data_IF_281348377979
#
_entry.id   IF_281348377979
#
_cell.length_a   1.000
_cell.length_b   1.000
_cell.length_c   1.000
_cell.angle_alpha   90.00
_cell.angle_beta   90.00
_cell.angle_gamma   90.00
#
_symmetry.space_group_name_H-M   'P 1'
#
loop_
_entity.id
_entity.type
_entity.pdbx_description
1 polymer ?
#
# COMPACT_ATOMS: atom_id res chain seq x y z
N UNK A 1 -89.38 39.23 58.28
CA UNK A 1 -88.19 38.25 58.58
C UNK A 1 -87.16 38.51 57.82
N UNK A 2 -85.75 38.40 58.22
CA UNK A 2 -84.55 37.84 57.54
C UNK A 2 -84.61 37.97 56.00
N UNK A 3 -82.87 38.20 56.21
CA UNK A 3 -81.78 37.20 54.81
C UNK A 3 -81.61 37.74 53.52
N UNK A 4 -80.92 38.34 53.59
CA UNK A 4 -80.47 38.31 51.97
C UNK A 4 -79.29 37.47 51.55
N UNK A 5 -79.01 36.60 51.13
CA UNK A 5 -78.29 35.56 50.24
C UNK A 5 -78.59 36.00 48.81
N UNK A 6 -77.69 36.70 48.02
CA UNK A 6 -77.54 36.59 46.78
C UNK A 6 -76.27 36.39 45.87
N UNK A 7 -76.42 35.21 45.03
CA UNK A 7 -75.75 34.52 44.83
C UNK A 7 -74.72 35.05 43.77
N UNK A 8 -73.14 34.80 43.67
CA UNK A 8 -72.58 35.01 42.48
C UNK A 8 -72.53 34.53 40.73
N UNK A 9 -72.73 35.34 40.15
CA UNK A 9 -73.16 34.63 38.55
C UNK A 9 -71.73 35.29 38.02
N UNK A 10 -71.02 33.82 38.23
CA UNK A 10 -69.53 34.23 37.19
C UNK A 10 -70.01 33.72 35.67
N UNK A 11 -70.41 34.69 34.88
CA UNK A 11 -70.46 34.46 32.77
C UNK A 11 -69.09 34.68 32.81
N UNK A 12 -67.59 34.03 32.84
CA UNK A 12 -66.83 34.46 32.05
C UNK A 12 -67.63 33.22 30.24
N UNK A 13 -67.19 34.63 28.93
CA UNK A 13 -67.87 34.41 28.25
C UNK A 13 -66.84 32.96 27.17
N UNK A 14 -66.77 32.09 27.38
CA UNK A 14 -65.65 30.97 26.68
C UNK A 14 -65.37 31.35 25.08
N UNK A 15 -66.30 32.81 24.40
CA UNK A 15 -65.96 32.34 23.20
C UNK A 15 -65.43 33.73 22.89
N UNK A 16 -64.96 34.77 23.29
CA UNK A 16 -63.78 35.42 22.97
C UNK A 16 -62.50 35.29 22.99
N UNK A 17 -62.23 34.77 24.15
CA UNK A 17 -60.67 33.97 24.11
C UNK A 17 -60.43 33.42 23.01
N UNK A 18 -61.34 32.10 22.40
CA UNK A 18 -61.50 31.34 21.19
C UNK A 18 -61.42 32.45 20.32
N UNK A 19 -62.23 33.39 19.94
CA UNK A 19 -62.12 33.84 18.83
C UNK A 19 -60.80 34.81 18.70
N UNK A 20 -60.54 35.36 19.85
CA UNK A 20 -59.30 36.41 19.63
C UNK A 20 -57.92 35.10 19.47
N UNK A 21 -57.41 34.66 20.19
CA UNK A 21 -56.92 33.17 19.52
C UNK A 21 -56.80 32.95 17.86
N UNK A 22 -58.30 32.76 17.89
CA UNK A 22 -58.09 32.41 16.32
C UNK A 22 -58.05 33.19 15.27
N UNK A 23 -58.34 33.94 15.33
CA UNK A 23 -57.65 35.54 14.33
C UNK A 23 -56.16 35.50 14.67
N UNK A 24 -55.35 35.25 16.00
CA UNK A 24 -54.10 35.81 15.95
C UNK A 24 -53.42 34.47 15.18
N UNK A 25 -53.90 33.14 15.79
CA UNK A 25 -53.15 32.20 14.38
C UNK A 25 -53.29 32.39 12.89
N UNK A 26 -54.63 33.04 12.14
CA UNK A 26 -54.73 33.23 10.94
C UNK A 26 -53.55 34.09 10.63
N UNK A 27 -53.40 35.27 11.47
CA UNK A 27 -52.91 36.39 11.04
C UNK A 27 -51.52 35.99 10.92
N UNK A 28 -50.95 35.21 12.26
CA UNK A 28 -49.90 34.03 12.37
C UNK A 28 -49.25 33.25 10.86
N UNK A 29 -50.40 32.40 10.55
CA UNK A 29 -50.16 32.14 9.61
C UNK A 29 -50.14 32.62 8.62
N UNK A 30 -51.04 33.79 8.28
CA UNK A 30 -50.95 34.78 6.87
C UNK A 30 -49.25 35.01 6.58
N UNK A 31 -48.93 36.46 7.59
CA UNK A 31 -47.39 36.12 7.96
C UNK A 31 -46.44 35.51 7.66
N UNK A 32 -46.28 34.47 8.00
CA UNK A 32 -45.62 33.16 7.96
C UNK A 32 -45.57 32.63 7.09
N UNK A 33 -47.03 32.49 6.24
CA UNK A 33 -47.03 32.25 4.41
C UNK A 33 -46.22 33.11 3.41
N UNK A 34 -46.43 34.51 3.79
CA UNK A 34 -46.07 35.55 3.14
C UNK A 34 -44.45 35.78 3.32
N UNK A 35 -43.88 35.80 4.53
CA UNK A 35 -42.50 35.78 4.80
C UNK A 35 -41.73 34.42 4.03
N UNK A 36 -42.58 33.36 3.90
CA UNK A 36 -42.30 32.37 3.17
C UNK A 36 -42.06 32.35 1.82
N UNK A 37 -42.99 32.61 1.06
CA UNK A 37 -43.08 33.43 -0.37
C UNK A 37 -41.93 34.35 -0.69
N UNK A 38 -41.94 35.27 0.29
CA UNK A 38 -40.62 36.06 -0.16
C UNK A 38 -39.19 35.56 0.00
N UNK A 39 -39.11 34.87 0.85
CA UNK A 39 -37.82 34.21 1.28
C UNK A 39 -37.89 32.83 -0.06
N UNK A 40 -38.61 32.38 -0.39
CA UNK A 40 -38.50 31.65 -1.84
C UNK A 40 -38.12 32.33 -2.98
N UNK A 41 -39.15 33.12 -3.44
CA UNK A 41 -38.71 34.73 -4.13
C UNK A 41 -37.02 35.16 -4.24
N UNK A 42 -36.50 35.40 -3.28
CA UNK A 42 -35.35 36.02 -3.45
C UNK A 42 -34.15 34.81 -3.46
N UNK A 43 -34.42 34.09 -2.43
CA UNK A 43 -32.97 33.21 -1.96
C UNK A 43 -32.89 31.93 -2.67
N UNK A 44 -33.92 31.58 -3.46
CA UNK A 44 -34.11 30.20 -3.93
C UNK A 44 -33.20 30.17 -5.48
N UNK A 45 -33.18 31.46 -6.54
CA UNK A 45 -32.86 31.55 -7.61
C UNK A 45 -31.23 31.19 -7.13
N UNK A 46 -30.91 32.54 -6.17
CA UNK A 46 -29.10 32.27 -6.29
C UNK A 46 -29.07 30.82 -5.33
N UNK A 47 -29.95 30.43 -4.35
CA UNK A 47 -29.25 29.11 -4.07
C UNK A 47 -29.03 27.80 -5.10
N UNK A 48 -30.16 28.25 -5.82
CA UNK A 48 -30.35 27.10 -7.33
C UNK A 48 -29.14 27.30 -8.02
N UNK A 49 -28.89 28.97 -8.44
CA UNK A 49 -27.47 29.17 -9.33
C UNK A 49 -26.52 28.84 -8.76
N UNK A 50 -25.83 29.04 -7.24
CA UNK A 50 -24.44 28.74 -6.80
C UNK A 50 -24.33 27.00 -6.66
N UNK A 51 -25.85 25.85 -6.84
CA UNK A 51 -25.37 24.99 -6.36
C UNK A 51 -25.26 24.50 -8.08
N UNK A 52 -25.62 24.61 -9.50
CA UNK A 52 -25.77 24.14 -10.47
C UNK A 52 -24.28 24.71 -11.39
N UNK A 53 -23.87 26.00 -10.68
CA UNK A 53 -22.52 26.48 -11.16
C UNK A 53 -21.32 25.23 -10.45
N UNK A 54 -22.03 25.67 -9.49
CA UNK A 54 -20.64 23.92 -8.69
C UNK A 54 -20.67 22.54 -8.76
N UNK A 55 -22.05 22.24 -8.76
CA UNK A 55 -21.68 21.18 -9.86
C UNK A 55 -21.04 21.16 -11.54
N UNK A 56 -21.55 22.07 -12.00
CA UNK A 56 -21.38 22.03 -13.49
C UNK A 56 -19.66 21.90 -13.82
N UNK A 57 -19.02 23.47 -12.41
CA UNK A 57 -17.42 22.77 -12.35
C UNK A 57 -17.04 21.55 -11.80
N UNK A 58 -17.68 21.34 -10.96
CA UNK A 58 -17.05 19.80 -10.91
C UNK A 58 -17.18 18.51 -11.88
N UNK A 59 -18.11 18.55 -12.66
CA UNK A 59 -18.70 17.82 -13.59
C UNK A 59 -17.43 17.95 -14.79
N UNK A 60 -17.06 19.72 -15.19
CA UNK A 60 -16.29 19.70 -15.71
C UNK A 60 -14.63 19.29 -15.15
N UNK A 61 -14.20 19.75 -13.93
CA UNK A 61 -12.97 19.37 -13.86
C UNK A 61 -13.05 17.84 -13.47
N UNK A 62 -14.06 16.66 -13.17
CA UNK A 62 -13.89 15.52 -13.26
C UNK A 62 -14.01 14.69 -14.43
N UNK A 63 -14.32 15.52 -15.50
CA UNK A 63 -14.19 15.13 -17.05
C UNK A 63 -12.85 15.32 -17.51
N UNK A 64 -12.11 16.36 -17.36
CA UNK A 64 -10.70 17.06 -17.82
C UNK A 64 -10.00 15.91 -16.89
N UNK A 65 -10.36 15.42 -15.86
CA UNK A 65 -9.61 14.62 -14.70
C UNK A 65 -9.32 13.29 -15.65
N UNK A 66 -10.68 12.74 -15.91
CA UNK A 66 -11.09 11.27 -16.56
C UNK A 66 -10.05 11.70 -17.64
N UNK A 67 -10.61 12.35 -18.60
CA UNK A 67 -9.66 12.24 -20.07
C UNK A 67 -7.72 12.60 -19.91
N UNK A 68 -7.60 13.18 -18.94
CA UNK A 68 -6.27 13.51 -18.60
C UNK A 68 -5.67 11.36 -18.18
N UNK A 69 -6.48 11.13 -17.45
CA UNK A 69 -6.10 10.15 -16.97
C UNK A 69 -6.43 8.84 -17.81
N UNK A 70 -7.23 9.02 -19.32
CA UNK A 70 -7.01 8.37 -19.83
C UNK A 70 -6.36 8.09 -21.26
N UNK A 71 -5.35 9.91 -21.43
CA UNK A 71 -4.07 10.28 -22.24
C UNK A 71 -3.03 9.36 -21.37
N UNK A 72 -3.09 9.36 -19.85
CA UNK A 72 -2.05 8.65 -20.00
C UNK A 72 -1.73 7.49 -19.92
N UNK A 73 -2.80 6.39 -19.65
CA UNK A 73 -2.69 5.28 -19.40
C UNK A 73 -2.55 4.85 -20.99
N UNK A 74 -3.26 5.49 -22.01
CA UNK A 74 -3.28 5.37 -23.73
C UNK A 74 -1.37 5.14 -23.99
N UNK A 75 -1.12 6.39 -23.18
CA UNK A 75 0.89 6.64 -23.55
C UNK A 75 1.48 5.44 -22.77
N UNK A 76 1.16 4.98 -21.73
CA UNK A 76 1.85 3.79 -21.00
C UNK A 76 1.76 2.94 -21.33
N UNK A 77 0.20 2.20 -21.66
CA UNK A 77 -0.10 1.26 -22.60
C UNK A 77 1.08 1.38 -24.45
N UNK A 78 1.69 2.18 -24.57
CA UNK A 78 2.10 2.50 -26.00
C UNK A 78 3.78 1.99 -25.23
N UNK A 79 3.92 2.89 -24.67
CA UNK A 79 5.33 2.89 -23.59
C UNK A 79 5.84 1.52 -23.47
N UNK A 80 4.37 0.55 -22.99
CA UNK A 80 4.98 -0.95 -21.91
C UNK A 80 4.58 -1.58 -23.55
N UNK A 81 3.96 -1.56 -24.60
CA UNK A 81 3.74 -2.21 -26.31
C UNK A 81 5.41 -2.09 -26.97
N UNK A 82 5.79 -0.67 -26.79
CA UNK A 82 7.33 -0.52 -27.44
C UNK A 82 8.41 -1.53 -26.64
N UNK A 83 8.50 -1.05 -25.40
CA UNK A 83 9.17 -1.81 -24.22
C UNK A 83 9.19 -2.97 -24.64
N UNK A 84 8.37 -4.28 -24.22
CA UNK A 84 7.93 -5.19 -24.89
C UNK A 84 8.59 -6.02 -26.13
N UNK A 85 8.43 -5.30 -27.16
CA UNK A 85 9.26 -4.81 -28.61
C UNK A 85 10.67 -4.44 -28.62
N UNK A 86 11.38 -4.07 -27.59
CA UNK A 86 12.44 -3.82 -27.45
C UNK A 86 13.91 -4.46 -27.35
N UNK A 87 13.28 -6.13 -26.85
CA UNK A 87 14.09 -6.94 -26.74
C UNK A 87 13.51 -8.43 -27.20
N UNK A 88 14.19 -9.16 -28.37
CA UNK A 88 13.86 -10.38 -28.23
C UNK A 88 13.77 -11.25 -26.98
N UNK A 89 14.29 -11.39 -26.26
CA UNK A 89 14.52 -12.25 -24.76
C UNK A 89 15.38 -13.50 -25.23
N UNK A 90 16.30 -13.54 -26.38
CA UNK A 90 17.08 -14.40 -26.83
C UNK A 90 18.35 -14.65 -26.29
N UNK A 91 19.13 -15.31 -25.89
CA UNK A 91 20.76 -15.23 -25.38
C UNK A 91 20.79 -14.18 -24.95
N UNK A 92 21.69 -13.34 -24.95
CA UNK A 92 21.70 -11.61 -24.39
C UNK A 92 21.36 -11.05 -24.32
N UNK A 93 20.11 -10.47 -25.69
CA UNK A 93 19.21 -10.16 -25.88
C UNK A 93 17.83 -9.62 -24.65
N UNK A 94 18.42 -9.32 -23.66
CA UNK A 94 17.28 -8.59 -22.83
C UNK A 94 17.58 -7.59 -21.96
N UNK A 95 16.42 -7.23 -21.05
CA UNK A 95 17.30 -5.88 -20.24
C UNK A 95 17.57 -7.04 -19.13
N UNK A 96 18.70 -5.82 -18.39
CA UNK A 96 19.31 -6.11 -17.47
C UNK A 96 18.21 -6.33 -15.59
N UNK A 97 17.62 -5.35 -15.88
CA UNK A 97 16.64 -5.49 -14.59
C UNK A 97 14.57 -5.71 -15.39
N UNK A 98 14.44 -5.80 -13.97
CA UNK A 98 12.61 -6.34 -14.51
C UNK A 98 12.17 -5.01 -14.98
N UNK A 99 11.65 -5.02 -15.90
CA UNK A 99 10.78 -3.73 -16.44
C UNK A 99 9.65 -3.78 -15.99
N UNK A 100 9.69 -3.02 -14.67
CA UNK A 100 8.53 -2.53 -13.78
C UNK A 100 8.78 -0.98 -13.41
N UNK A 101 7.73 -0.59 -13.08
CA UNK A 101 8.13 0.37 -12.27
C UNK A 101 7.89 0.30 -11.12
N UNK A 102 9.43 0.28 -10.26
CA UNK A 102 9.40 0.01 -9.21
C UNK A 102 9.59 1.32 -8.04
N UNK A 103 8.29 1.59 -7.59
CA UNK A 103 7.99 3.32 -7.03
C UNK A 103 9.07 2.72 -5.57
N UNK A 104 9.69 3.96 -4.54
CA UNK A 104 9.89 3.72 -3.35
C UNK A 104 9.08 3.85 -2.30
N UNK A 105 9.37 2.98 -1.20
CA UNK A 105 8.31 2.16 -0.28
C UNK A 105 9.55 2.25 0.86
N UNK A 106 9.12 3.16 1.63
CA UNK A 106 9.42 3.20 3.03
C UNK A 106 8.39 2.39 4.43
N UNK A 107 9.58 1.70 5.15
CA UNK A 107 8.84 1.03 6.18
C UNK A 107 9.83 0.67 7.57
N UNK A 108 9.33 0.72 8.91
CA UNK A 108 10.02 0.40 10.17
C UNK A 108 9.74 -0.81 10.51
N UNK A 109 10.74 -1.66 10.23
CA UNK A 109 11.10 -2.98 11.18
C UNK A 109 11.28 -2.97 12.62
N UNK A 110 9.57 -3.25 13.32
CA UNK A 110 9.79 -3.98 13.87
C UNK A 110 10.53 -5.23 14.75
N UNK A 111 11.02 -5.00 15.72
CA UNK A 111 11.72 -5.80 16.36
C UNK A 111 10.63 -7.41 16.87
N UNK A 112 10.21 -8.00 16.17
CA UNK A 112 8.53 -9.03 16.53
C UNK A 112 9.53 -10.51 16.09
N UNK A 113 8.78 -11.07 16.83
CA UNK A 113 9.00 -12.69 16.97
C UNK A 113 8.57 -13.53 15.90
N UNK A 114 8.20 -12.80 14.92
CA UNK A 114 7.11 -13.38 13.61
C UNK A 114 8.24 -14.22 12.78
N UNK A 115 9.23 -13.34 12.14
CA UNK A 115 9.98 -13.94 11.76
C UNK A 115 11.23 -14.94 12.23
N UNK A 116 10.83 -15.24 13.50
CA UNK A 116 12.09 -16.43 14.39
C UNK A 116 12.42 -17.05 13.39
N UNK A 117 13.81 -17.90 13.64
CA UNK A 117 14.14 -19.14 12.98
C UNK A 117 13.63 -20.42 12.80
N UNK A 118 12.69 -20.46 13.71
CA UNK A 118 12.17 -21.87 13.88
C UNK A 118 10.24 -21.69 12.91
N UNK A 119 9.88 -20.30 12.88
CA UNK A 119 8.78 -20.39 11.88
C UNK A 119 8.66 -20.15 10.73
N UNK A 120 8.76 -21.58 10.04
CA UNK A 120 8.84 -21.79 8.76
C UNK A 120 7.76 -21.38 7.76
N UNK A 121 6.61 -21.06 8.47
CA UNK A 121 5.37 -20.53 7.82
C UNK A 121 5.41 -19.12 7.55
N UNK A 122 5.75 -18.62 8.12
CA UNK A 122 6.36 -17.03 8.41
C UNK A 122 7.54 -16.80 7.05
N UNK A 123 8.14 -17.62 7.16
CA UNK A 123 9.70 -17.66 6.16
C UNK A 123 8.84 -17.67 4.94
N UNK A 124 7.98 -18.86 4.16
CA UNK A 124 7.45 -18.87 3.32
C UNK A 124 6.47 -17.74 2.75
N UNK A 125 6.03 -17.12 3.37
CA UNK A 125 5.19 -15.56 2.68
C UNK A 125 6.29 -14.95 1.97
N UNK A 126 7.20 -15.12 2.61
CA UNK A 126 8.57 -14.08 1.53
C UNK A 126 8.63 -14.62 0.25
N UNK A 127 8.37 -15.64 -0.37
CA UNK A 127 8.48 -16.25 -1.36
C UNK A 127 7.13 -16.20 -2.16
N UNK A 128 7.16 -15.36 -3.37
CA UNK A 128 5.96 -15.50 -4.13
C UNK A 128 5.71 -16.87 -4.55
N UNK A 129 4.07 -17.50 -5.41
CA UNK A 129 3.81 -17.91 -5.89
C UNK A 129 4.56 -18.28 -7.14
N UNK A 130 5.29 -19.26 -7.90
CA UNK A 130 6.21 -19.21 -8.94
C UNK A 130 7.59 -18.75 -8.27
N UNK A 131 8.05 -19.07 -6.90
CA UNK A 131 8.90 -18.79 -6.67
C UNK A 131 10.16 -17.65 -6.93
N UNK A 132 9.50 -16.51 -7.10
CA UNK A 132 10.44 -15.68 -7.74
C UNK A 132 11.11 -15.83 -9.36
N UNK A 133 10.41 -16.69 -9.80
CA UNK A 133 10.48 -16.36 -11.64
C UNK A 133 9.51 -15.90 -12.20
N UNK A 134 10.12 -15.23 -12.90
CA UNK A 134 9.06 -14.57 -13.81
C UNK A 134 9.47 -15.21 -15.64
N UNK A 135 7.88 -15.12 -16.73
CA UNK A 135 8.47 -15.21 -17.97
C UNK A 135 8.23 -14.44 -18.67
N UNK A 136 9.55 -14.26 -19.35
CA UNK A 136 9.50 -12.72 -19.98
C UNK A 136 9.67 -13.08 -21.61
N UNK A 137 9.33 -12.07 -22.75
CA UNK A 137 9.49 -12.38 -23.75
C UNK A 137 8.50 -13.56 -24.39
N UNK A 138 8.13 -13.38 -25.99
CA UNK A 138 7.13 -14.11 -26.83
C UNK A 138 7.55 -15.57 -26.44
N UNK A 139 8.57 -16.01 -25.98
CA UNK A 139 8.44 -17.80 -25.77
C UNK A 139 8.62 -17.69 -24.51
N UNK A 140 8.15 -16.68 -23.56
CA UNK A 140 8.23 -16.69 -21.93
C UNK A 140 9.47 -17.80 -21.31
N UNK A 141 10.17 -16.42 -22.06
CA UNK A 141 11.95 -17.38 -21.42
C UNK A 141 11.92 -17.19 -19.33
N UNK A 142 12.03 -18.15 -18.70
CA UNK A 142 12.40 -18.12 -17.68
C UNK A 142 13.61 -17.48 -16.95
N UNK A 143 13.57 -16.32 -15.83
CA UNK A 143 13.98 -15.96 -15.46
C UNK A 143 14.15 -15.54 -14.00
N UNK A 144 15.21 -15.78 -12.97
CA UNK A 144 15.51 -15.56 -11.56
C UNK A 144 15.53 -14.41 -11.08
N UNK A 145 14.84 -13.47 -10.65
CA UNK A 145 14.70 -12.19 -10.14
C UNK A 145 15.70 -12.34 -8.84
N UNK A 146 17.13 -11.48 -8.77
CA UNK A 146 17.85 -11.70 -7.95
C UNK A 146 17.58 -11.37 -6.53
N UNK A 147 16.83 -10.38 -6.12
CA UNK A 147 15.78 -10.11 -4.82
C UNK A 147 15.77 -11.45 -4.31
N UNK A 148 14.78 -12.07 -4.79
CA UNK A 148 13.58 -13.52 -4.62
C UNK A 148 15.18 -15.14 -4.40
N UNK A 149 16.09 -14.97 -5.66
CA UNK A 149 17.21 -15.62 -5.59
C UNK A 149 17.81 -15.34 -4.54
N UNK A 150 18.58 -14.74 -3.97
CA UNK A 150 18.95 -14.17 -2.46
C UNK A 150 18.08 -14.73 -1.59
N UNK A 151 16.40 -14.10 -1.53
CA UNK A 151 15.76 -14.97 -0.28
C UNK A 151 15.80 -16.51 -0.37
N UNK A 152 15.69 -17.19 -1.83
CA UNK A 152 15.70 -18.78 -1.45
C UNK A 152 17.45 -18.44 -1.02
N UNK A 153 18.42 -18.47 -1.27
CA UNK A 153 19.47 -18.73 -0.33
C UNK A 153 19.81 -18.83 1.12
N UNK A 154 18.92 -17.84 0.97
CA UNK A 154 18.83 -17.42 2.94
C UNK A 154 17.88 -18.01 3.53
N UNK A 155 16.95 -18.99 2.91
CA UNK A 155 15.91 -19.91 3.52
C UNK A 155 16.49 -21.22 3.50
N UNK A 156 17.80 -21.49 2.20
CA UNK A 156 18.42 -23.02 2.56
C UNK A 156 19.37 -22.77 3.35
N UNK A 157 20.01 -21.58 3.84
CA UNK A 157 21.02 -21.83 4.64
C UNK A 157 20.31 -21.52 5.87
N UNK A 158 19.08 -21.13 6.43
CA UNK A 158 18.29 -21.44 7.87
C UNK A 158 18.02 -23.02 7.74
N UNK A 159 17.30 -23.74 6.72
CA UNK A 159 17.13 -25.08 6.54
C UNK A 159 18.65 -25.93 7.13
N UNK A 160 19.76 -25.45 6.62
CA UNK A 160 20.72 -26.15 7.02
C UNK A 160 21.53 -26.31 8.57
N UNK A 161 20.97 -24.95 8.85
CA UNK A 161 21.49 -24.40 10.21
C UNK A 161 20.13 -25.51 10.78
N UNK A 162 19.25 -25.68 11.05
CA UNK A 162 18.20 -25.95 11.54
C UNK A 162 18.13 -27.46 11.53
N UNK A 163 18.82 -28.15 10.00
CA UNK A 163 19.10 -29.64 10.25
C UNK A 163 19.93 -29.93 11.17
N UNK A 164 21.01 -29.38 11.19
CA UNK A 164 22.22 -29.55 12.50
C UNK A 164 21.24 -29.64 13.82
N UNK A 165 21.06 -28.81 14.30
CA UNK A 165 20.36 -28.61 15.62
C UNK A 165 19.61 -29.53 15.63
N UNK A 166 19.20 -30.42 14.98
CA UNK A 166 18.16 -31.30 14.87
C UNK A 166 19.15 -32.92 15.31
N UNK A 167 20.33 -32.80 15.62
CA UNK A 167 21.35 -34.20 15.81
C UNK A 167 21.61 -33.90 17.44
N UNK A 168 21.17 -34.62 18.37
CA UNK A 168 21.12 -34.58 19.98
C UNK A 168 22.29 -34.76 20.24
N UNK A 169 23.42 -34.68 19.55
CA UNK A 169 24.63 -34.29 20.05
C UNK A 169 25.11 -33.16 20.40
N UNK A 170 24.45 -32.39 19.41
CA UNK A 170 24.58 -30.59 19.10
C UNK A 170 23.77 -29.54 19.96
N UNK A 171 24.12 -29.32 20.74
CA UNK A 171 23.74 -28.59 21.87
C UNK A 171 24.08 -27.35 21.59
N UNK A 172 23.31 -26.56 20.52
CA UNK A 172 24.42 -25.16 20.65
C UNK A 172 23.27 -24.32 21.54
N UNK A 173 24.30 -23.21 22.42
CA UNK A 173 23.30 -22.62 24.09
C UNK A 173 22.64 -21.56 22.89
N UNK A 174 21.28 -21.38 24.08
CA UNK A 174 20.55 -20.25 23.45
C UNK A 174 20.88 -19.45 22.98
N UNK A 175 22.02 -18.73 23.98
CA UNK A 175 22.59 -17.12 23.29
C UNK A 175 23.06 -17.07 21.95
N UNK A 176 23.78 -17.97 21.23
CA UNK A 176 23.75 -18.16 19.74
C UNK A 176 22.31 -18.38 18.87
N UNK A 177 21.46 -18.82 19.62
CA UNK A 177 20.11 -18.85 19.20
C UNK A 177 19.63 -17.53 18.42
N UNK A 178 19.57 -16.58 19.73
CA UNK A 178 19.41 -15.46 19.67
C UNK A 178 19.98 -14.61 18.65
N UNK A 179 20.99 -14.65 18.70
CA UNK A 179 21.96 -14.19 17.58
C UNK A 179 21.15 -14.34 16.66
N UNK A 180 21.31 -15.51 15.96
CA UNK A 180 20.92 -16.14 15.01
C UNK A 180 19.72 -15.97 14.43
N UNK A 181 19.02 -15.55 15.47
CA UNK A 181 17.60 -15.05 14.83
C UNK A 181 18.01 -13.69 14.46
N UNK A 182 18.25 -13.07 15.02
CA UNK A 182 18.83 -11.50 14.54
C UNK A 182 19.30 -10.91 13.60
N UNK A 183 20.24 -12.02 13.28
CA UNK A 183 21.19 -12.27 12.21
C UNK A 183 20.24 -12.57 10.55
N UNK A 184 19.30 -13.32 11.16
CA UNK A 184 18.30 -13.57 9.75
C UNK A 184 17.25 -12.29 9.49
N UNK A 185 16.60 -12.02 10.16
CA UNK A 185 15.82 -11.00 10.17
C UNK A 185 16.78 -9.52 10.13
N UNK A 186 17.87 -9.52 10.21
CA UNK A 186 18.53 -8.48 9.45
C UNK A 186 18.59 -8.37 8.25
N UNK A 187 19.35 -9.82 7.86
CA UNK A 187 19.84 -9.86 6.17
C UNK A 187 18.34 -9.97 5.52
N UNK A 188 17.10 -10.42 5.98
CA UNK A 188 15.41 -10.16 5.06
C UNK A 188 15.44 -8.55 5.35
N UNK A 189 15.77 -7.63 5.97
CA UNK A 189 15.60 -5.94 6.18
C UNK A 189 16.48 -5.71 5.17
N UNK A 190 17.71 -6.02 4.92
CA UNK A 190 18.48 -5.30 3.90
C UNK A 190 18.10 -5.85 2.62
N UNK A 191 17.39 -7.18 1.99
CA UNK A 191 17.10 -7.92 0.59
C UNK A 191 15.62 -7.24 0.44
N UNK A 192 14.61 -6.36 1.77
CA UNK A 192 13.89 -6.19 1.67
C UNK A 192 13.74 -4.45 1.26
N UNK A 193 14.94 -3.74 1.58
CA UNK A 193 14.95 -2.35 1.32
C UNK A 193 15.78 -2.36 -0.26
N UNK A 194 16.76 -3.53 -0.25
CA UNK A 194 17.68 -3.07 -1.49
C UNK A 194 17.25 -4.16 -2.24
N UNK A 195 16.16 -3.90 -2.76
CA UNK A 195 15.14 -5.43 -3.99
C UNK A 195 16.37 -5.23 -5.27
N UNK A 196 17.16 -6.18 -5.44
CA UNK A 196 17.80 -6.36 -6.43
C UNK A 196 17.08 -6.84 -7.27
N UNK A 197 16.44 -5.80 -8.98
CA UNK A 197 15.73 -6.28 -9.52
C UNK A 197 16.38 -7.14 -10.62
N UNK A 198 17.88 -6.97 -10.86
CA UNK A 198 18.30 -7.15 -11.90
C UNK A 198 17.65 -9.08 -12.19
N UNK A 199 17.62 -9.35 -13.91
CA UNK A 199 17.27 -10.85 -14.56
C UNK A 199 18.30 -11.38 -14.43
N UNK A 200 18.35 -13.18 -13.64
CA UNK A 200 19.27 -13.55 -13.86
C UNK A 200 19.03 -15.17 -14.62
N UNK A 201 19.20 -15.42 -15.82
CA UNK A 201 19.13 -16.17 -16.93
C UNK A 201 19.40 -17.56 -16.23
N UNK A 202 18.23 -18.61 -16.43
CA UNK A 202 18.00 -19.90 -15.58
C UNK A 202 18.84 -20.63 -16.59
N UNK A 203 19.30 -21.60 -16.36
CA UNK A 203 20.07 -22.65 -17.02
C UNK A 203 20.01 -23.75 -16.82
N UNK A 204 20.00 -24.73 -17.46
CA UNK A 204 19.91 -26.95 -17.57
C UNK A 204 20.69 -26.94 -16.92
N UNK A 205 20.09 -27.47 -15.68
CA UNK A 205 21.29 -28.33 -14.74
C UNK A 205 21.30 -29.54 -14.50
N UNK A 206 21.83 -30.49 -14.19
CA UNK A 206 21.70 -31.84 -13.46
C UNK A 206 21.43 -31.51 -11.96
N UNK A 207 19.85 -31.94 -11.53
CA UNK A 207 19.81 -32.09 -10.08
C UNK A 207 20.44 -33.45 -9.18
N UNK A 208 20.67 -33.09 -7.98
CA UNK A 208 21.38 -34.15 -6.90
C UNK A 208 20.92 -35.51 -7.10
N UNK A 209 18.93 -35.58 -8.08
CA UNK A 209 17.94 -36.60 -8.10
C UNK A 209 18.72 -37.47 -9.00
N UNK A 210 19.48 -36.84 -10.19
CA UNK A 210 19.99 -37.40 -11.68
C UNK A 210 19.18 -36.34 -12.56
N UNK A 211 18.20 -36.00 -12.28
CA UNK A 211 17.48 -35.25 -13.21
C UNK A 211 17.93 -33.89 -13.56
N UNK A 212 16.59 -33.05 -14.92
CA UNK A 212 16.86 -31.87 -15.39
C UNK A 212 16.17 -31.10 -14.71
N UNK A 213 16.99 -30.08 -14.30
CA UNK A 213 16.71 -28.72 -13.50
C UNK A 213 16.48 -28.15 -14.04
N UNK A 214 16.38 -26.77 -13.58
CA UNK A 214 16.42 -25.03 -13.56
C UNK A 214 16.77 -24.59 -12.58
N UNK A 215 18.25 -24.12 -12.92
CA UNK A 215 18.99 -23.22 -11.60
C UNK A 215 19.43 -21.90 -12.46
N UNK A 216 19.86 -20.96 -11.75
CA UNK A 216 20.44 -19.44 -12.04
C UNK A 216 21.70 -19.68 -11.00
N UNK A 217 22.24 -18.75 -10.90
CA UNK A 217 23.41 -18.46 -10.55
C UNK A 217 24.47 -17.22 -10.23
N UNK A 218 23.87 -16.31 -10.59
CA UNK A 218 24.07 -14.75 -11.02
C UNK A 218 25.10 -14.85 -11.47
N UNK A 219 25.84 -15.58 -12.19
CA UNK A 219 27.13 -14.69 -13.10
C UNK A 219 27.55 -14.86 -13.74
N UNK A 220 28.11 -14.00 -13.93
CA UNK A 220 28.43 -12.95 -15.75
C UNK A 220 27.01 -11.99 -15.75
N UNK A 221 25.99 -11.70 -14.86
CA UNK A 221 24.77 -10.53 -14.47
C UNK A 221 25.38 -9.29 -14.25
N UNK A 222 24.83 -8.36 -15.07
CA UNK A 222 25.45 -7.51 -14.93
C UNK A 222 24.66 -6.51 -13.68
N UNK A 223 25.24 -6.22 -12.30
CA UNK A 223 24.51 -5.73 -11.23
C UNK A 223 25.22 -4.41 -11.11
N UNK A 224 23.84 -3.81 -10.77
CA UNK A 224 24.18 -2.13 -10.39
C UNK A 224 24.16 -2.22 -8.70
N UNK A 225 26.13 -1.79 -8.52
CA UNK A 225 25.94 -2.00 -7.09
C UNK A 225 26.27 -0.55 -6.50
N UNK A 226 26.47 0.15 -5.26
CA UNK A 226 27.08 1.13 -4.72
C UNK A 226 28.57 0.73 -4.52
N UNK A 227 29.45 1.19 -4.58
CA UNK A 227 30.70 0.91 -4.44
C UNK A 227 31.31 0.63 -2.91
N UNK A 228 31.50 -0.38 -3.26
CA UNK A 228 31.63 -1.20 -1.53
C UNK A 228 33.20 -1.02 -1.19
N UNK A 229 34.18 -0.39 -2.08
CA UNK A 229 35.75 -0.18 -1.69
C UNK A 229 35.33 1.28 -1.10
N UNK A 230 34.83 2.01 -1.59
CA UNK A 230 34.71 3.75 -1.23
C UNK A 230 33.88 3.51 0.38
N UNK A 231 32.94 2.71 0.63
CA UNK A 231 32.53 2.78 1.79
C UNK A 231 33.51 1.79 3.06
N UNK A 232 34.00 0.77 2.29
CA UNK A 232 34.76 0.08 3.12
C UNK A 232 36.40 1.46 3.72
N UNK A 233 36.69 2.07 2.79
CA UNK A 233 37.79 2.73 2.81
C UNK A 233 37.50 3.69 3.58
N UNK A 234 36.45 4.27 4.09
CA UNK A 234 35.85 5.02 4.87
C UNK A 234 35.64 5.04 6.40
N UNK A 235 34.77 3.14 6.27
CA UNK A 235 34.63 3.01 7.85
C UNK A 235 36.12 2.36 8.53
N UNK A 236 37.05 1.85 8.04
CA UNK A 236 38.11 1.76 8.15
C UNK A 236 39.31 3.18 8.49
N UNK A 237 38.84 4.07 7.94
CA UNK A 237 39.70 5.59 7.75
C UNK A 237 38.77 6.22 9.14
N UNK A 238 37.69 6.47 9.41
CA UNK A 238 36.73 6.50 10.75
C UNK A 238 37.40 5.96 11.84
N UNK A 239 37.71 4.33 12.20
CA UNK A 239 37.69 3.76 12.95
C UNK A 239 39.59 4.05 13.28
N UNK A 240 40.46 3.99 12.43
CA UNK A 240 41.77 4.52 12.66
C UNK A 240 41.71 6.22 13.20
N UNK A 241 41.12 7.05 13.00
CA UNK A 241 41.09 8.55 13.44
C UNK A 241 40.35 8.38 15.34
N UNK A 242 39.83 7.39 15.37
CA UNK A 242 39.10 7.22 16.95
C UNK A 242 40.45 6.55 17.81
N UNK A 243 41.80 6.28 17.16
CA UNK A 243 42.82 5.45 17.66
C UNK A 243 44.15 6.72 18.19
N UNK A 244 43.90 7.89 17.11
CA UNK A 244 44.52 8.57 17.02
C UNK A 244 44.22 10.17 17.33
N UNK A 245 43.27 10.17 18.60
CA UNK A 245 42.65 11.20 19.17
C UNK A 245 42.54 11.14 20.80
#
# INVERSE_FOLDING_TARGET
MSGNKHGKISRSCPNFEKVARRQILEVEASTTNEIAAEMRTAYFPEFFTLKTSTILLLSVLTTVNIFRTLQQWNAFKAYNARENNLYSYVGSDHPSELPILNNPAAMIFNDTDRYDLYNTSEWNTLIPQGHGWVHLGPQRRPFSVTMYHQFHCLLSIRRAILSVKKDPSSQAPAAKSSHTNHCFSYLRQGLLCKSDLTLEPTHTVRLPDGNLGRASFGNGVLHRCHDWVQIRDYVEQNYLDTLMG
#
